data_IF_539529461160
#
_entry.id   IF_539529461160
#
_cell.length_a   1.000
_cell.length_b   1.000
_cell.length_c   1.000
_cell.angle_alpha   90.00
_cell.angle_beta   90.00
_cell.angle_gamma   90.00
#
_symmetry.space_group_name_H-M   'P 1'
#
loop_
_entity.id
_entity.type
_entity.pdbx_description
1 polymer ?
#
# COMPACT_ATOMS: atom_id res chain seq x y z
N UNK A 1 27.16 22.93 -0.67
CA UNK A 1 26.54 22.34 0.32
C UNK A 1 26.36 21.07 0.28
N UNK A 2 27.26 19.86 1.52
CA UNK A 2 27.24 18.25 1.17
C UNK A 2 25.38 18.24 1.12
N UNK A 3 24.28 17.56 0.67
CA UNK A 3 22.63 17.78 0.28
C UNK A 3 23.16 16.10 1.45
N UNK A 4 22.37 16.95 2.71
CA UNK A 4 21.95 15.85 4.01
C UNK A 4 20.73 14.95 3.63
N UNK A 5 21.76 13.54 3.22
CA UNK A 5 20.82 12.77 3.17
C UNK A 5 20.40 12.26 4.41
N UNK A 6 18.62 11.88 3.79
CA UNK A 6 17.76 12.18 5.15
C UNK A 6 16.90 10.58 4.91
N UNK A 7 16.52 9.56 5.69
CA UNK A 7 16.14 8.25 5.93
C UNK A 7 14.84 8.92 6.91
N UNK A 8 13.37 8.93 6.39
CA UNK A 8 13.01 8.60 7.12
C UNK A 8 11.91 7.59 7.51
N UNK A 9 11.41 7.02 8.86
CA UNK A 9 10.96 5.84 9.07
C UNK A 9 9.51 6.05 9.46
N UNK A 10 8.49 5.20 8.65
CA UNK A 10 7.45 4.80 8.92
C UNK A 10 6.45 3.72 8.98
N UNK A 11 5.37 3.56 9.55
CA UNK A 11 4.71 2.09 9.51
C UNK A 11 4.17 2.11 11.23
N UNK A 12 3.23 1.28 11.11
CA UNK A 12 2.03 0.93 12.37
C UNK A 12 3.26 0.93 13.94
N UNK A 13 2.40 1.29 15.14
CA UNK A 13 2.83 0.70 16.06
C UNK A 13 3.10 -0.88 16.22
N UNK A 14 4.50 -0.80 16.89
CA UNK A 14 4.90 -2.46 16.97
C UNK A 14 5.57 -2.96 16.17
N UNK A 15 5.71 -2.10 14.86
CA UNK A 15 5.99 -2.49 13.21
C UNK A 15 8.15 -2.45 14.01
N UNK A 16 7.97 -1.74 14.76
CA UNK A 16 9.91 -1.70 14.86
C UNK A 16 10.54 -1.00 14.40
N UNK A 17 10.05 0.39 14.25
CA UNK A 17 10.96 1.24 13.35
C UNK A 17 12.16 2.21 14.37
N UNK A 18 11.34 1.99 15.34
CA UNK A 18 12.61 2.79 16.62
C UNK A 18 14.22 1.78 16.69
N UNK A 19 13.84 0.21 16.79
CA UNK A 19 14.33 -0.65 16.62
C UNK A 19 15.47 -0.70 15.35
N UNK A 20 14.70 -0.19 14.43
CA UNK A 20 15.55 -0.44 12.98
C UNK A 20 16.45 1.43 13.13
N UNK A 21 15.92 2.41 13.52
CA UNK A 21 16.49 3.64 13.88
C UNK A 21 18.09 3.36 14.89
N UNK A 22 17.99 2.89 15.96
CA UNK A 22 18.72 2.36 16.96
C UNK A 22 19.96 1.56 16.08
N UNK A 23 19.16 0.50 15.59
CA UNK A 23 20.46 -0.30 15.18
C UNK A 23 21.41 0.64 14.04
N UNK A 24 20.63 1.66 13.21
CA UNK A 24 21.45 2.31 11.96
C UNK A 24 22.58 3.49 12.81
N UNK A 25 21.64 3.94 14.00
CA UNK A 25 22.45 4.55 14.92
C UNK A 25 24.03 3.99 15.76
N UNK A 26 23.50 2.82 16.14
CA UNK A 26 24.50 1.64 16.81
C UNK A 26 26.08 1.47 16.19
N UNK A 27 24.79 0.70 14.88
CA UNK A 27 26.24 0.15 13.79
C UNK A 27 27.21 1.09 12.95
N UNK A 28 26.48 2.45 12.19
CA UNK A 28 26.91 2.82 10.92
C UNK A 28 26.55 4.22 12.03
N UNK A 29 26.75 5.03 12.99
CA UNK A 29 27.29 5.83 13.93
C UNK A 29 26.11 7.34 12.89
N UNK A 30 25.19 6.98 12.74
CA UNK A 30 23.78 7.76 11.95
C UNK A 30 22.81 8.57 12.96
N UNK A 31 23.19 9.68 12.93
CA UNK A 31 22.16 10.71 13.62
C UNK A 31 20.75 10.39 13.64
N UNK A 32 20.04 10.03 14.61
CA UNK A 32 18.79 9.59 14.77
C UNK A 32 17.84 10.92 15.22
N UNK A 33 16.74 11.62 15.16
CA UNK A 33 16.08 12.20 15.33
C UNK A 33 14.77 11.61 15.56
N UNK A 34 14.19 11.83 16.72
CA UNK A 34 12.72 11.08 17.34
C UNK A 34 11.74 12.27 16.78
N UNK A 35 10.43 11.93 16.10
CA UNK A 35 9.33 13.03 16.31
C UNK A 35 8.94 13.44 16.99
N UNK A 36 8.26 12.31 17.97
CA UNK A 36 7.77 12.78 18.86
C UNK A 36 8.59 12.90 20.37
N UNK A 37 9.91 12.95 20.23
CA UNK A 37 10.66 13.82 21.39
C UNK A 37 10.91 14.96 21.57
N UNK A 38 10.49 15.92 19.87
CA UNK A 38 9.91 17.10 19.78
C UNK A 38 9.04 17.91 20.36
N UNK A 39 8.02 16.95 20.73
CA UNK A 39 6.79 17.11 21.20
C UNK A 39 7.23 17.44 22.74
N UNK A 40 7.79 17.38 23.58
CA UNK A 40 8.32 17.51 24.69
C UNK A 40 8.81 18.85 25.16
N UNK A 41 8.11 19.48 26.19
CA UNK A 41 9.32 20.38 27.06
C UNK A 41 10.16 20.27 27.26
N UNK A 42 10.42 19.19 27.72
CA UNK A 42 11.49 18.51 28.70
C UNK A 42 11.67 17.38 28.42
N UNK A 43 13.35 16.79 27.95
CA UNK A 43 13.68 15.84 27.20
C UNK A 43 12.91 14.66 28.34
N UNK A 44 13.41 14.96 29.91
CA UNK A 44 13.25 13.63 30.94
C UNK A 44 11.39 13.43 30.99
N UNK A 45 11.01 14.63 30.66
CA UNK A 45 9.18 14.15 30.38
C UNK A 45 8.59 13.22 30.00
N UNK A 46 7.94 12.27 31.36
CA UNK A 46 7.26 11.04 31.14
C UNK A 46 5.99 11.54 30.66
N UNK A 47 5.99 11.88 29.21
CA UNK A 47 4.63 11.77 28.85
C UNK A 47 3.83 10.56 28.22
N UNK A 48 2.26 10.52 28.34
CA UNK A 48 1.88 9.36 27.69
C UNK A 48 1.74 9.58 26.32
N UNK A 49 1.57 8.53 25.48
CA UNK A 49 1.60 8.23 24.21
C UNK A 49 -0.25 8.80 23.62
N UNK A 50 -0.76 9.18 23.88
CA UNK A 50 -2.04 10.34 23.87
C UNK A 50 -2.15 11.27 23.77
N UNK A 51 -1.15 12.17 25.04
CA UNK A 51 -0.95 13.42 25.11
C UNK A 51 0.28 14.05 24.20
N UNK A 52 1.30 13.37 23.62
CA UNK A 52 2.02 13.05 22.88
C UNK A 52 1.01 13.62 21.61
N UNK A 53 0.61 12.66 21.23
CA UNK A 53 -0.73 12.78 20.10
C UNK A 53 -1.36 14.42 20.08
N UNK A 54 -2.16 14.20 20.89
CA UNK A 54 -2.82 15.23 21.12
C UNK A 54 -1.40 17.10 20.67
N UNK A 55 -0.81 16.94 21.78
CA UNK A 55 0.41 18.08 21.11
C UNK A 55 1.05 17.88 19.78
N UNK A 56 1.00 16.69 19.27
CA UNK A 56 1.52 16.07 17.61
C UNK A 56 0.62 17.37 16.49
N UNK A 57 -1.00 16.89 17.04
CA UNK A 57 -2.02 17.26 16.43
C UNK A 57 -2.33 18.71 16.37
N UNK A 58 -2.56 19.00 17.74
CA UNK A 58 -2.57 20.57 17.89
C UNK A 58 -1.55 21.42 17.13
N UNK A 59 -0.22 20.92 17.22
CA UNK A 59 0.96 21.68 16.31
C UNK A 59 0.43 21.36 15.04
N UNK A 60 0.16 20.49 14.37
CA UNK A 60 -0.64 20.36 13.12
C UNK A 60 -1.64 21.82 12.39
N UNK A 61 -2.63 21.98 13.32
CA UNK A 61 -3.65 22.18 13.48
C UNK A 61 -3.38 24.20 13.90
N UNK A 62 -2.37 24.55 14.14
CA UNK A 62 -1.62 25.78 14.86
C UNK A 62 -0.50 26.45 13.11
N UNK A 63 0.42 25.43 13.28
CA UNK A 63 1.44 25.70 12.07
C UNK A 63 1.82 25.04 10.46
N UNK A 64 0.46 24.53 10.80
CA UNK A 64 0.37 23.25 9.69
C UNK A 64 0.44 21.77 9.55
N UNK A 65 0.44 21.02 8.59
CA UNK A 65 0.54 19.88 8.49
C UNK A 65 1.95 19.27 8.70
N UNK A 66 2.83 20.01 8.46
CA UNK A 66 4.07 19.38 8.49
C UNK A 66 5.65 20.55 9.58
N UNK A 67 4.89 21.01 9.85
CA UNK A 67 5.54 21.97 11.38
C UNK A 67 6.48 20.95 11.92
N UNK A 68 6.22 19.59 12.37
CA UNK A 68 7.02 18.28 13.03
C UNK A 68 8.10 18.07 12.31
N UNK A 69 8.11 17.67 11.22
CA UNK A 69 9.24 17.79 10.12
C UNK A 69 10.09 18.95 9.76
N UNK A 70 9.50 20.28 9.82
CA UNK A 70 10.28 21.17 9.73
C UNK A 70 11.20 21.49 10.74
N UNK A 71 11.18 21.38 11.99
CA UNK A 71 11.54 21.08 13.18
C UNK A 71 12.60 20.16 13.45
N UNK A 72 12.48 19.05 12.55
CA UNK A 72 13.04 18.04 13.04
C UNK A 72 14.14 18.03 11.95
N UNK A 73 14.05 18.66 10.72
CA UNK A 73 14.85 18.85 9.99
C UNK A 73 16.00 19.68 10.17
N UNK A 74 15.47 20.91 10.81
CA UNK A 74 16.22 22.34 11.48
C UNK A 74 17.41 21.69 12.71
N UNK A 75 17.01 20.99 13.07
CA UNK A 75 17.10 20.02 14.46
C UNK A 75 18.89 19.33 13.65
N UNK A 76 18.15 18.36 12.53
CA UNK A 76 19.19 17.73 11.80
C UNK A 76 20.03 18.75 10.97
N UNK A 77 19.97 19.45 10.71
CA UNK A 77 21.19 20.44 10.42
C UNK A 77 22.00 20.97 10.90
N UNK A 78 21.60 21.51 12.63
CA UNK A 78 22.43 21.77 13.16
C UNK A 78 23.34 21.06 14.19
N UNK A 79 23.26 19.88 13.84
CA UNK A 79 23.97 18.53 14.16
C UNK A 79 25.24 18.65 13.13
N UNK A 80 26.77 18.77 14.14
CA UNK A 80 28.12 18.64 13.53
C UNK A 80 28.47 17.58 12.21
N UNK A 81 27.73 17.08 12.58
CA UNK A 81 28.57 15.59 12.14
C UNK A 81 27.70 14.75 11.09
N UNK A 82 26.39 15.38 10.66
CA UNK A 82 25.37 14.71 9.76
C UNK A 82 25.62 14.56 8.38
N UNK A 83 26.44 13.75 7.83
CA UNK A 83 26.20 13.88 6.15
C UNK A 83 25.03 12.97 6.09
N UNK A 84 24.55 12.14 6.84
CA UNK A 84 22.90 11.44 6.52
C UNK A 84 22.52 11.32 7.99
N UNK A 85 21.02 11.73 7.94
CA UNK A 85 19.86 11.54 9.42
C UNK A 85 19.30 10.77 9.36
N UNK A 86 18.27 10.28 10.38
CA UNK A 86 17.28 9.06 10.43
C UNK A 86 15.66 9.56 10.96
N UNK A 87 14.93 9.86 10.70
CA UNK A 87 13.80 10.60 11.17
C UNK A 87 12.96 9.13 12.05
N UNK A 88 13.24 8.91 12.99
CA UNK A 88 11.69 8.01 13.38
C UNK A 88 10.62 8.78 13.51
N UNK A 89 9.69 8.50 13.48
CA UNK A 89 8.19 8.46 13.80
C UNK A 89 7.34 9.25 13.07
N UNK A 90 8.11 9.53 11.02
CA UNK A 90 6.78 9.81 10.20
C UNK A 90 5.43 9.27 10.46
N UNK A 91 4.71 10.13 10.78
CA UNK A 91 2.73 9.61 10.66
C UNK A 91 1.96 10.28 9.97
N UNK A 92 2.53 11.52 9.46
CA UNK A 92 1.81 12.19 8.63
C UNK A 92 2.05 12.48 6.97
N UNK A 93 1.73 12.28 5.73
CA UNK A 93 1.96 12.51 4.36
C UNK A 93 2.59 13.66 4.31
N UNK A 94 2.43 14.95 5.27
CA UNK A 94 2.90 16.35 4.99
C UNK A 94 4.50 16.65 5.03
N UNK A 95 4.54 15.38 6.32
CA UNK A 95 5.67 15.26 6.80
C UNK A 95 6.57 14.71 6.03
N UNK A 96 6.20 13.74 5.06
CA UNK A 96 6.87 12.80 4.37
C UNK A 96 7.46 14.02 2.73
N UNK A 97 6.32 14.90 2.71
CA UNK A 97 6.29 15.65 1.52
C UNK A 97 7.32 16.62 1.69
N UNK A 98 7.11 16.89 2.69
CA UNK A 98 8.28 18.39 3.31
C UNK A 98 9.65 17.99 3.18
N UNK A 99 10.29 17.18 4.04
CA UNK A 99 11.52 16.04 3.92
C UNK A 99 12.19 16.05 2.08
N UNK A 100 11.04 15.24 1.72
CA UNK A 100 11.20 14.92 0.07
C UNK A 100 11.29 16.39 -0.40
N UNK A 101 11.12 17.63 -0.35
CA UNK A 101 11.39 18.83 -0.57
C UNK A 101 12.14 19.48 -0.43
N UNK A 102 13.03 19.29 0.70
CA UNK A 102 14.13 20.03 1.24
C UNK A 102 15.35 19.06 1.82
N UNK A 103 14.96 17.90 1.59
CA UNK A 103 16.80 17.10 1.83
C UNK A 103 16.76 16.08 0.50
N UNK A 104 17.58 15.21 0.29
CA UNK A 104 17.95 13.83 -0.14
C UNK A 104 17.37 13.01 0.21
N UNK A 105 15.80 12.79 -0.07
CA UNK A 105 15.04 11.56 1.22
C UNK A 105 14.64 10.79 0.85
N UNK A 106 14.63 9.55 1.51
CA UNK A 106 14.43 8.44 1.40
C UNK A 106 13.10 8.20 2.37
N UNK A 107 12.10 7.34 2.20
CA UNK A 107 11.14 6.86 3.25
C UNK A 107 11.12 5.74 3.37
N UNK A 108 11.15 5.13 4.03
CA UNK A 108 11.15 3.51 4.09
C UNK A 108 10.01 2.75 5.30
N UNK A 109 9.37 2.10 4.71
CA UNK A 109 8.50 1.41 5.43
C UNK A 109 8.38 0.23 6.35
N UNK A 110 8.71 0.28 7.30
CA UNK A 110 9.00 -0.91 8.08
C UNK A 110 7.22 -1.18 8.76
N UNK A 111 6.81 -2.12 8.47
CA UNK A 111 5.49 -3.36 8.36
C UNK A 111 6.23 -5.04 9.22
N UNK A 112 4.88 -5.00 10.14
CA UNK A 112 4.66 -6.16 10.64
C UNK A 112 2.98 -6.43 10.65
N UNK A 113 3.14 -7.97 11.04
CA UNK A 113 1.93 -8.53 11.02
C UNK A 113 1.27 -8.14 12.24
N UNK A 114 -0.49 -8.03 12.29
CA UNK A 114 -1.05 -7.17 13.38
C UNK A 114 -0.52 -7.94 14.98
N UNK A 115 -0.34 -9.84 14.31
CA UNK A 115 -0.13 -10.68 15.69
C UNK A 115 1.39 -10.60 15.93
N UNK A 116 2.08 -10.60 15.24
CA UNK A 116 3.42 -9.90 15.75
C UNK A 116 3.64 -8.71 16.10
N UNK A 117 3.19 -7.79 15.86
CA UNK A 117 2.98 -6.31 16.49
C UNK A 117 2.53 -6.57 18.24
N UNK A 118 1.30 -7.13 17.98
CA UNK A 118 0.59 -7.23 19.74
C UNK A 118 1.71 -7.85 20.33
N UNK A 119 2.01 -9.30 19.75
CA UNK A 119 3.35 -10.00 20.82
C UNK A 119 4.45 -8.99 21.42
N UNK A 120 4.89 -8.18 20.68
CA UNK A 120 5.41 -6.93 20.98
C UNK A 120 4.95 -5.72 21.76
N UNK A 121 3.95 -5.25 21.47
CA UNK A 121 3.55 -4.34 22.30
C UNK A 121 2.10 -4.65 23.72
N UNK A 122 1.78 -5.95 23.70
CA UNK A 122 0.56 -6.20 24.59
C UNK A 122 1.13 -5.37 26.05
N UNK A 123 2.13 -5.71 26.51
CA UNK A 123 1.94 -5.09 27.84
C UNK A 123 2.00 -3.40 28.38
N UNK A 124 2.57 -2.43 26.82
CA UNK A 124 2.34 -1.61 26.58
C UNK A 124 0.60 -1.17 27.07
N UNK A 125 -0.18 -2.07 26.28
CA UNK A 125 -1.49 -1.99 26.37
C UNK A 125 -2.19 -3.22 27.63
N UNK A 126 -1.47 -3.29 28.27
CA UNK A 126 -2.17 -4.16 29.76
C UNK A 126 -2.60 -5.15 29.82
N UNK A 127 -2.46 -5.85 27.84
CA UNK A 127 -2.34 -6.95 27.06
C UNK A 127 -4.05 -7.27 27.40
N UNK A 128 -4.39 -5.38 26.93
CA UNK A 128 -6.13 -5.77 26.40
C UNK A 128 -5.74 -5.59 24.66
N UNK A 129 -5.90 -6.37 24.32
CA UNK A 129 -6.29 -6.42 23.16
C UNK A 129 -7.21 -5.92 22.00
N UNK A 130 -8.27 -5.26 22.86
CA UNK A 130 -9.52 -4.60 21.88
C UNK A 130 -9.06 -3.29 21.80
N UNK A 131 -8.10 -2.78 22.97
CA UNK A 131 -6.87 -1.20 22.97
C UNK A 131 -6.13 -1.08 22.16
N UNK A 132 -5.72 -2.53 21.62
CA UNK A 132 -4.37 -2.24 20.74
C UNK A 132 -5.28 -2.18 19.41
N UNK A 133 -6.33 -3.12 19.23
CA UNK A 133 -6.95 -3.40 17.70
C UNK A 133 -7.43 -1.92 17.21
N UNK A 134 -8.24 -1.19 18.04
CA UNK A 134 -8.64 0.01 18.28
C UNK A 134 -7.87 1.19 17.84
N UNK A 135 -6.59 0.83 18.34
CA UNK A 135 -5.09 2.03 17.83
C UNK A 135 -5.05 1.35 16.37
N UNK A 136 -4.90 0.22 16.18
CA UNK A 136 -4.36 -0.08 14.74
C UNK A 136 -5.40 -0.13 13.95
N UNK A 137 -6.23 0.06 13.97
CA UNK A 137 -7.62 0.28 13.02
C UNK A 137 -7.41 1.70 12.53
N UNK A 138 -7.27 2.60 13.46
CA UNK A 138 -7.45 4.02 13.38
C UNK A 138 -5.97 4.06 11.94
N UNK A 139 -4.47 3.65 13.06
CA UNK A 139 -3.46 3.66 12.12
C UNK A 139 -3.59 3.34 10.85
N UNK A 140 -4.22 2.39 10.58
CA UNK A 140 -4.34 1.35 9.42
C UNK A 140 -5.31 2.00 8.14
N UNK A 141 -6.12 3.60 8.50
CA UNK A 141 -7.31 3.89 7.62
C UNK A 141 -8.25 2.81 6.98
N UNK A 142 -9.00 1.56 7.57
CA UNK A 142 -9.79 1.09 7.40
C UNK A 142 -10.85 2.28 7.79
N UNK A 143 -11.47 2.98 7.00
CA UNK A 143 -11.73 4.12 6.83
C UNK A 143 -13.78 3.64 7.44
N UNK A 144 -13.85 4.45 8.45
CA UNK A 144 -15.36 3.97 8.16
C UNK A 144 -16.05 3.98 7.18
N UNK A 145 -17.51 2.83 7.30
CA UNK A 145 -18.08 2.44 6.18
C UNK A 145 -18.76 3.43 5.14
N UNK A 146 -18.74 5.30 5.43
CA UNK A 146 -18.42 6.11 4.60
C UNK A 146 -17.13 7.08 4.24
N UNK A 147 -16.17 6.52 4.32
CA UNK A 147 -15.16 7.15 3.68
C UNK A 147 -14.57 8.86 4.12
N UNK A 148 -15.37 9.47 5.25
CA UNK A 148 -14.81 10.16 5.51
C UNK A 148 -13.71 10.46 6.43
N UNK A 149 -12.71 11.04 5.79
CA UNK A 149 -11.06 11.68 6.30
C UNK A 149 -11.34 12.24 7.43
N UNK A 150 -10.71 12.82 8.51
CA UNK A 150 -10.24 12.59 9.95
C UNK A 150 -9.33 14.35 8.84
N UNK A 151 -9.64 15.57 8.81
CA UNK A 151 -8.71 16.67 7.71
C UNK A 151 -7.33 17.06 8.62
N UNK A 152 -7.57 16.47 10.08
CA UNK A 152 -6.41 16.39 11.20
C UNK A 152 -5.76 15.49 11.79
N UNK A 153 -5.12 14.58 11.47
CA UNK A 153 -4.50 13.64 12.63
C UNK A 153 -3.58 12.55 12.04
N UNK A 154 -2.78 11.52 12.88
CA UNK A 154 -2.00 10.71 12.32
C UNK A 154 -2.94 9.52 10.63
N UNK A 155 -1.79 9.63 10.09
CA UNK A 155 -2.27 9.31 8.61
C UNK A 155 -1.20 8.34 8.02
N UNK A 156 -0.84 7.43 9.35
CA UNK A 156 0.52 5.95 9.06
C UNK A 156 0.23 5.46 7.51
N UNK A 157 -0.62 4.70 6.69
CA UNK A 157 -1.91 4.14 6.28
C UNK A 157 -1.12 4.83 4.76
N UNK A 158 -1.30 6.18 4.70
CA UNK A 158 -0.93 7.51 3.72
C UNK A 158 0.49 7.63 3.70
N UNK A 159 1.64 7.10 4.52
CA UNK A 159 2.62 7.52 4.59
C UNK A 159 3.34 6.10 3.95
N UNK A 160 2.85 5.18 4.56
CA UNK A 160 3.15 4.08 3.32
C UNK A 160 2.83 3.80 1.86
N UNK A 161 2.01 4.34 1.67
CA UNK A 161 1.45 4.51 -0.12
C UNK A 161 2.84 5.54 -0.52
N UNK A 162 3.35 6.45 0.41
CA UNK A 162 4.45 7.35 -0.11
C UNK A 162 5.81 6.60 -0.01
N UNK A 163 6.15 5.24 0.58
CA UNK A 163 7.42 4.73 0.91
C UNK A 163 8.35 4.16 -0.61
N UNK A 164 9.25 4.72 -0.39
CA UNK A 164 9.93 4.57 -1.67
C UNK A 164 11.40 2.90 -1.29
N UNK A 165 10.77 2.77 0.02
CA UNK A 165 11.00 1.17 0.08
C UNK A 165 10.55 0.76 1.45
N UNK A 166 9.84 -0.36 1.56
CA UNK A 166 9.13 -1.58 2.62
C UNK A 166 10.01 -2.91 3.06
N UNK A 167 10.14 -2.87 4.50
CA UNK A 167 11.23 -4.34 4.87
C UNK A 167 9.46 -4.61 6.20
N UNK A 168 9.39 -6.04 6.33
CA UNK A 168 8.90 -6.68 6.56
C UNK A 168 9.56 -7.15 8.07
N UNK A 169 9.05 -6.60 9.22
CA UNK A 169 9.58 -7.17 10.37
C UNK A 169 8.93 -8.20 11.05
N UNK A 170 8.47 -9.17 10.60
CA UNK A 170 7.90 -10.63 10.90
C UNK A 170 8.74 -11.73 11.53
N UNK A 171 9.79 -11.22 12.28
CA UNK A 171 10.89 -11.52 12.80
C UNK A 171 10.13 -12.25 14.33
N UNK A 172 10.04 -12.77 15.02
CA UNK A 172 9.42 -12.91 16.50
C UNK A 172 10.68 -13.06 17.35
N UNK A 173 10.46 -11.99 18.18
CA UNK A 173 11.48 -11.65 18.83
C UNK A 173 10.97 -10.94 20.20
N UNK A 174 10.53 -11.54 21.69
CA UNK A 174 10.21 -10.67 22.85
C UNK A 174 10.88 -9.71 23.40
N UNK A 175 10.66 -8.51 24.03
CA UNK A 175 10.89 -8.05 25.01
C UNK A 175 11.31 -9.24 26.15
N UNK A 176 12.60 -9.37 26.18
CA UNK A 176 12.86 -9.81 27.35
C UNK A 176 12.79 -11.47 27.82
N UNK A 177 12.78 -12.31 26.71
CA UNK A 177 12.54 -13.67 26.56
C UNK A 177 13.28 -14.32 26.06
N UNK A 178 13.81 -15.38 26.67
CA UNK A 178 14.61 -16.34 25.70
C UNK A 178 14.31 -17.07 24.24
N UNK A 179 14.47 -16.48 23.47
CA UNK A 179 13.59 -16.95 21.98
C UNK A 179 13.57 -18.08 21.78
N UNK A 180 12.67 -19.43 21.40
CA UNK A 180 12.91 -20.72 20.65
C UNK A 180 14.34 -20.63 19.27
N UNK A 181 14.86 -21.34 19.67
CA UNK A 181 16.37 -21.87 18.45
C UNK A 181 15.63 -22.06 17.21
N UNK A 182 15.57 -20.96 16.04
CA UNK A 182 15.30 -21.26 14.88
C UNK A 182 13.38 -20.46 14.38
N UNK A 183 13.74 -19.60 14.61
CA UNK A 183 12.99 -18.48 13.10
C UNK A 183 12.96 -17.36 13.12
N UNK A 184 13.53 -16.56 12.39
CA UNK A 184 13.68 -14.76 12.46
C UNK A 184 14.34 -14.59 13.89
N UNK A 185 15.55 -14.27 13.88
CA UNK A 185 16.10 -13.46 15.35
C UNK A 185 15.99 -11.67 14.74
N UNK A 186 16.23 -11.01 15.84
CA UNK A 186 16.08 -9.65 15.36
C UNK A 186 17.22 -9.16 14.50
N UNK A 187 18.17 -10.19 14.30
CA UNK A 187 19.34 -10.72 13.28
C UNK A 187 19.18 -10.58 11.79
N UNK A 188 18.05 -10.96 11.21
CA UNK A 188 17.54 -11.26 9.72
C UNK A 188 17.22 -9.69 9.76
N UNK A 189 15.90 -9.27 10.28
CA UNK A 189 15.26 -7.88 10.66
C UNK A 189 16.71 -6.61 10.21
N UNK A 190 18.09 -6.93 11.22
CA UNK A 190 18.55 -5.55 10.95
C UNK A 190 19.37 -6.17 10.01
N UNK A 191 19.75 -7.51 9.60
CA UNK A 191 20.34 -7.67 7.94
C UNK A 191 19.42 -7.29 6.90
N UNK A 192 18.47 -6.57 6.94
CA UNK A 192 17.57 -6.07 5.91
C UNK A 192 16.84 -4.85 6.11
N UNK A 193 17.87 -4.22 6.77
CA UNK A 193 17.68 -2.74 7.22
C UNK A 193 19.64 -2.26 7.06
N UNK A 194 20.42 -3.01 7.72
CA UNK A 194 21.61 -2.70 6.82
C UNK A 194 21.76 -2.91 5.28
N UNK A 195 21.18 -4.27 4.67
CA UNK A 195 21.67 -4.01 3.26
C UNK A 195 20.89 -2.99 2.47
N UNK A 196 19.65 -2.12 3.21
CA UNK A 196 18.91 -1.31 2.61
C UNK A 196 19.28 -0.23 2.71
N UNK A 197 20.14 0.41 4.13
CA UNK A 197 21.39 1.32 4.09
C UNK A 197 21.80 1.38 3.40
N UNK A 198 23.06 0.44 3.44
CA UNK A 198 24.15 0.15 2.19
C UNK A 198 23.69 0.80 0.62
N UNK A 199 22.95 0.38 0.18
CA UNK A 199 22.20 0.78 -0.84
C UNK A 199 22.19 2.61 -1.04
N UNK A 200 20.99 2.94 -0.08
CA UNK A 200 20.68 4.25 0.15
C UNK A 200 22.12 5.04 0.27
N UNK A 201 22.77 4.67 1.18
CA UNK A 201 24.23 5.35 1.46
C UNK A 201 25.11 5.05 0.80
N UNK A 202 24.65 4.71 -0.74
CA UNK A 202 25.53 4.17 -1.75
C UNK A 202 27.12 3.83 -1.73
N UNK A 203 26.75 2.66 -0.31
CA UNK A 203 28.16 1.77 0.03
C UNK A 203 28.34 1.01 -1.15
N UNK A 204 26.98 0.39 -1.69
CA UNK A 204 26.77 -0.92 -2.46
C UNK A 204 25.83 -0.33 -3.61
N UNK A 205 26.49 -0.80 -5.13
CA UNK A 205 25.36 -0.97 -5.95
C UNK A 205 25.40 -2.14 -6.14
N UNK A 206 23.98 -2.70 -6.40
CA UNK A 206 23.29 -4.39 -6.98
C UNK A 206 21.96 -4.26 -7.85
N UNK A 207 22.04 -4.66 -9.28
CA UNK A 207 20.75 -4.92 -9.70
C UNK A 207 19.56 -5.18 -9.09
N UNK A 208 18.06 -4.80 -8.91
CA UNK A 208 17.34 -4.76 -8.20
C UNK A 208 16.69 -6.60 -8.72
N UNK A 209 16.40 -6.95 -7.34
CA UNK A 209 15.62 -8.33 -6.93
C UNK A 209 14.72 -8.20 -8.36
N UNK A 210 14.15 -9.17 -8.36
CA UNK A 210 12.81 -9.91 -9.30
C UNK A 210 11.90 -9.81 -9.04
N UNK A 211 11.20 -9.01 -7.61
CA UNK A 211 9.98 -9.03 -7.29
C UNK A 211 10.22 -7.58 -7.18
N UNK A 212 11.35 -6.55 -6.71
CA UNK A 212 11.28 -5.22 -7.09
C UNK A 212 11.14 -4.86 -8.40
N UNK A 213 11.95 -5.94 -9.69
CA UNK A 213 11.67 -5.53 -11.09
C UNK A 213 10.33 -5.97 -11.73
N UNK A 214 9.52 -6.70 -11.02
CA UNK A 214 8.35 -7.54 -11.44
C UNK A 214 7.36 -6.28 -10.47
N UNK A 215 7.11 -6.08 -9.99
CA UNK A 215 5.96 -4.93 -8.64
C UNK A 215 6.09 -3.97 -9.75
N UNK A 216 7.75 -3.35 -9.74
CA UNK A 216 7.97 -1.74 -10.70
C UNK A 216 6.99 -1.69 -11.75
N UNK A 217 7.28 -3.01 -12.76
CA UNK A 217 6.85 -2.70 -14.37
C UNK A 217 5.08 -3.12 -14.19
N UNK A 218 4.69 -4.13 -12.92
CA UNK A 218 3.10 -3.95 -12.58
C UNK A 218 2.47 -2.48 -12.26
N UNK A 219 3.50 -1.51 -11.46
CA UNK A 219 3.25 -0.55 -10.95
C UNK A 219 3.35 0.46 -12.63
N UNK A 220 4.14 0.07 -13.48
CA UNK A 220 4.09 0.77 -15.00
C UNK A 220 3.07 0.32 -15.76
N UNK A 221 2.46 -0.78 -15.35
CA UNK A 221 1.41 -1.19 -16.69
C UNK A 221 0.22 -0.65 -16.07
N UNK A 222 0.12 -0.09 -14.64
CA UNK A 222 -0.95 0.45 -13.99
C UNK A 222 -1.55 1.92 -14.69
N UNK A 223 -0.24 2.39 -14.79
CA UNK A 223 -0.32 3.86 -15.55
C UNK A 223 -1.35 3.91 -16.64
N UNK A 224 -0.97 2.84 -17.42
CA UNK A 224 -2.14 2.80 -19.04
C UNK A 224 -3.82 2.82 -18.29
N UNK A 225 -3.85 2.64 -17.38
CA UNK A 225 -5.46 2.33 -16.74
C UNK A 225 -6.21 4.00 -16.56
N UNK A 226 -7.36 3.72 -17.50
CA UNK A 226 -7.82 5.23 -17.86
C UNK A 226 -9.00 4.99 -16.30
N UNK A 227 -9.08 4.18 -15.52
CA UNK A 227 -9.82 4.28 -14.27
C UNK A 227 -9.91 5.00 -13.49
N UNK A 228 -10.82 5.76 -13.03
CA UNK A 228 -11.18 7.25 -12.63
C UNK A 228 -10.98 6.77 -10.80
N UNK A 229 -10.63 5.66 -10.47
CA UNK A 229 -10.96 5.14 -9.14
C UNK A 229 -9.33 4.67 -8.66
N UNK A 230 -9.27 3.66 -9.38
CA UNK A 230 -7.25 3.15 -8.90
C UNK A 230 -7.31 2.88 -10.04
N UNK A 231 -5.85 2.98 -10.16
CA UNK A 231 -5.07 2.64 -11.33
C UNK A 231 -4.45 1.29 -10.76
N UNK A 232 -5.07 0.14 -11.27
CA UNK A 232 -4.15 -1.77 -10.62
C UNK A 232 -3.49 -2.00 -12.26
N UNK A 233 -2.01 -2.44 -11.77
CA UNK A 233 -1.08 -3.26 -12.90
C UNK A 233 -1.10 -4.69 -12.11
N UNK A 234 -0.92 -5.42 -13.07
CA UNK A 234 -0.22 -6.60 -12.98
C UNK A 234 0.56 -7.49 -14.15
N UNK A 235 1.22 -8.02 -13.65
CA UNK A 235 2.39 -8.96 -14.53
C UNK A 235 2.38 -10.21 -13.95
N UNK A 236 2.20 -11.43 -15.02
CA UNK A 236 2.41 -12.89 -14.87
C UNK A 236 3.94 -13.25 -15.11
N UNK A 237 4.28 -14.12 -14.21
CA UNK A 237 5.91 -14.68 -15.02
C UNK A 237 5.95 -16.22 -14.86
N UNK A 238 7.14 -16.67 -15.94
CA UNK A 238 7.04 -17.85 -15.37
C UNK A 238 7.82 -18.19 -14.11
N UNK A 239 7.99 -19.46 -13.54
CA UNK A 239 8.83 -19.48 -12.68
C UNK A 239 10.13 -19.43 -12.63
N UNK A 240 10.72 -18.88 -13.83
CA UNK A 240 12.22 -18.51 -13.54
C UNK A 240 12.19 -16.92 -13.76
N UNK A 241 10.95 -16.19 -13.54
CA UNK A 241 10.64 -14.85 -12.97
C UNK A 241 10.39 -14.34 -14.03
N UNK A 242 10.30 -14.74 -16.28
CA UNK A 242 10.62 -14.23 -17.18
C UNK A 242 9.00 -13.65 -17.09
N UNK A 243 8.47 -12.65 -17.85
CA UNK A 243 7.39 -12.22 -18.24
C UNK A 243 6.21 -13.04 -18.93
N UNK A 244 5.32 -13.66 -19.23
CA UNK A 244 4.53 -14.28 -19.67
C UNK A 244 3.42 -13.07 -20.27
N UNK A 245 2.64 -12.50 -19.53
CA UNK A 245 1.97 -11.42 -19.88
C UNK A 245 1.79 -10.45 -18.68
N UNK A 246 1.20 -9.08 -19.20
CA UNK A 246 0.74 -7.72 -18.11
C UNK A 246 -0.65 -7.67 -18.26
N UNK A 247 -1.64 -6.56 -17.27
CA UNK A 247 -2.42 -6.28 -17.24
C UNK A 247 -2.31 -5.08 -16.54
N UNK A 248 -3.88 -4.59 -17.07
CA UNK A 248 -3.67 -3.08 -16.12
C UNK A 248 -5.84 -3.08 -16.13
N UNK A 249 -6.34 -2.59 -15.09
CA UNK A 249 -7.55 -2.49 -15.19
C UNK A 249 -8.34 -1.61 -16.16
N UNK A 250 -9.00 -1.73 -16.87
CA UNK A 250 -9.81 -1.17 -17.84
C UNK A 250 -11.01 -1.73 -18.61
N UNK A 251 -11.97 -1.34 -19.08
CA UNK A 251 -13.05 -2.11 -20.44
C UNK A 251 -12.32 -2.73 -21.34
N UNK A 252 -13.40 -3.98 -21.71
CA UNK A 252 -12.87 -4.40 -22.90
C UNK A 252 -13.05 -3.80 -24.19
N UNK A 253 -11.99 -4.40 -24.77
CA UNK A 253 -11.38 -3.88 -26.15
C UNK A 253 -12.82 -3.59 -27.61
N UNK A 254 -12.32 -1.68 -27.58
CA UNK A 254 -13.67 -1.58 -28.29
C UNK A 254 -14.61 -0.79 -27.61
N UNK A 255 -14.02 -0.73 -26.40
CA UNK A 255 -15.83 -0.34 -25.50
C UNK A 255 -15.18 1.02 -25.04
N UNK A 256 -16.17 2.37 -25.01
CA UNK A 256 -15.49 3.25 -24.08
C UNK A 256 -14.90 3.43 -22.91
N UNK A 257 -14.01 3.89 -22.87
CA UNK A 257 -13.22 4.10 -21.42
C UNK A 257 -14.10 5.22 -20.49
N UNK A 258 -13.52 4.67 -19.28
CA UNK A 258 -13.59 5.82 -18.07
C UNK A 258 -13.46 7.40 -18.09
N UNK A 259 -12.47 7.27 -18.74
CA UNK A 259 -11.75 8.96 -19.12
C UNK A 259 -12.92 9.27 -20.60
N UNK A 260 -13.25 8.36 -20.84
CA UNK A 260 -13.85 8.56 -22.37
C UNK A 260 -15.99 9.15 -22.24
N UNK A 261 -15.58 8.30 -20.90
CA UNK A 261 -17.42 8.77 -20.83
C UNK A 261 -17.00 10.01 -19.67
N UNK A 262 -16.79 10.92 -20.56
CA UNK A 262 -16.75 12.56 -19.87
C UNK A 262 -16.26 12.73 -18.21
N UNK A 263 -15.14 11.83 -18.81
CA UNK A 263 -14.51 11.53 -16.41
C UNK A 263 -15.27 11.30 -15.71
N UNK A 264 -16.60 10.21 -16.14
CA UNK A 264 -17.17 10.03 -15.22
C UNK A 264 -17.14 8.61 -14.23
N UNK A 265 -17.10 8.04 -13.73
CA UNK A 265 -17.03 6.44 -13.61
C UNK A 265 -18.70 5.62 -13.60
N UNK A 266 -18.95 5.01 -14.57
CA UNK A 266 -19.54 4.47 -14.56
C UNK A 266 -20.52 4.13 -13.64
N UNK A 267 -20.02 3.17 -12.34
CA UNK A 267 -20.33 2.86 -11.70
C UNK A 267 -21.21 3.98 -10.68
N UNK A 268 -20.55 5.09 -10.70
CA UNK A 268 -21.01 6.40 -9.92
C UNK A 268 -22.50 6.90 -11.14
N UNK A 269 -22.19 6.88 -12.35
CA UNK A 269 -23.44 7.09 -13.33
C UNK A 269 -24.47 6.14 -13.12
N UNK A 270 -24.42 4.32 -12.40
CA UNK A 270 -25.81 3.84 -12.06
C UNK A 270 -26.09 3.88 -10.47
N UNK A 271 -24.92 4.38 -9.74
CA UNK A 271 -25.49 5.25 -8.55
C UNK A 271 -26.68 6.15 -8.55
N UNK A 272 -26.05 6.94 -9.22
CA UNK A 272 -26.78 8.59 -9.40
C UNK A 272 -28.06 8.52 -9.57
N UNK A 273 -28.45 7.52 -10.35
CA UNK A 273 -29.85 7.66 -11.06
C UNK A 273 -29.98 8.81 -11.72
N UNK A 274 -28.75 8.53 -12.79
CA UNK A 274 -28.81 9.80 -14.29
C UNK A 274 -30.03 8.82 -14.92
N UNK A 275 -30.85 8.56 -14.51
CA UNK A 275 -31.92 7.50 -15.18
C UNK A 275 -32.01 7.94 -16.95
N UNK A 276 -31.90 8.92 -16.98
CA UNK A 276 -31.84 9.33 -18.77
C UNK A 276 -30.68 8.97 -19.24
N UNK A 277 -29.49 8.91 -18.54
CA UNK A 277 -28.02 8.64 -19.69
C UNK A 277 -27.75 7.05 -19.28
N UNK A 278 -28.75 6.69 -18.58
CA UNK A 278 -28.75 5.03 -18.60
C UNK A 278 -29.83 4.46 -19.28
N UNK A 279 -30.87 4.92 -19.67
CA UNK A 279 -31.90 4.23 -20.26
C UNK A 279 -31.72 4.14 -21.77
N UNK A 280 -30.94 5.42 -22.20
CA UNK A 280 -30.37 6.22 -23.77
C UNK A 280 -29.36 4.99 -24.02
N UNK A 281 -28.78 4.36 -23.35
CA UNK A 281 -27.14 3.82 -23.58
C UNK A 281 -27.27 2.01 -23.38
N UNK A 282 -29.03 1.77 -23.03
CA UNK A 282 -29.11 0.12 -22.76
C UNK A 282 -30.31 -0.26 -23.89
N UNK A 283 -29.54 -0.84 -24.60
CA UNK A 283 -30.30 -1.76 -25.16
C UNK A 283 -30.80 -3.14 -24.62
N UNK A 284 -32.37 -3.90 -24.61
CA UNK A 284 -32.80 -4.89 -23.79
C UNK A 284 -31.92 -6.19 -24.68
N UNK A 285 -31.59 -7.00 -23.66
CA UNK A 285 -30.83 -7.95 -23.47
C UNK A 285 -31.29 -9.13 -24.08
N UNK A 286 -33.10 -9.07 -24.07
CA UNK A 286 -33.76 -10.56 -25.02
C UNK A 286 -33.72 -10.09 -26.75
N UNK A 287 -33.96 -8.42 -26.76
CA UNK A 287 -34.50 -8.03 -28.27
C UNK A 287 -33.61 -7.12 -28.74
N UNK A 288 -32.94 -6.32 -28.18
CA UNK A 288 -32.54 -5.18 -28.45
C UNK A 288 -33.04 -3.67 -29.08
N UNK A 289 -34.57 -3.96 -27.97
CA UNK A 289 -35.70 -2.89 -28.17
C UNK A 289 -34.83 -1.42 -27.12
N UNK A 290 -35.52 -0.56 -27.02
CA UNK A 290 -35.49 0.50 -25.94
C UNK A 290 -36.08 0.10 -25.00
N UNK A 291 -34.79 0.85 -23.82
CA UNK A 291 -35.71 1.04 -22.83
C UNK A 291 -36.44 1.82 -21.58
N UNK A 292 -37.64 2.29 -21.51
CA UNK A 292 -37.80 3.03 -20.84
C UNK A 292 -37.30 3.77 -19.47
N UNK A 293 -37.39 5.22 -18.75
CA UNK A 293 -37.76 5.56 -17.74
C UNK A 293 -38.02 4.72 -16.39
N UNK A 294 -38.77 3.61 -16.67
CA UNK A 294 -39.55 2.72 -15.42
C UNK A 294 -38.89 1.53 -15.55
N UNK A 295 -37.59 1.11 -16.28
CA UNK A 295 -36.73 0.25 -16.64
C UNK A 295 -37.41 -1.35 -17.18
N UNK A 296 -38.18 -0.58 -18.10
CA UNK A 296 -39.21 -1.35 -18.83
C UNK A 296 -38.79 -1.86 -20.36
N UNK A 297 -38.61 -2.48 -21.10
CA UNK A 297 -38.42 -2.54 -22.40
C UNK A 297 -39.31 -2.48 -22.94
N UNK A 298 -39.85 -1.30 -24.33
CA UNK A 298 -40.32 -0.26 -24.96
C UNK A 298 -41.19 -1.19 -25.88
N UNK A 299 -40.07 -2.93 -26.46
CA UNK A 299 -40.56 -3.51 -27.56
C UNK A 299 -41.12 -5.28 -26.58
N UNK A 300 -40.69 -5.51 -25.88
CA UNK A 300 -40.86 -6.79 -25.31
C UNK A 300 -41.67 -6.77 -23.86
N UNK A 301 -41.68 -5.96 -23.20
CA UNK A 301 -42.11 -5.15 -22.03
C UNK A 301 -41.61 -5.94 -20.50
N UNK A 302 -40.72 -6.39 -20.91
CA UNK A 302 -39.45 -7.10 -19.89
C UNK A 302 -39.08 -5.67 -18.91
N UNK A 303 -39.36 -6.05 -17.77
CA UNK A 303 -38.71 -4.92 -16.55
C UNK A 303 -37.53 -5.76 -15.59
N UNK A 304 -36.59 -4.56 -15.77
CA UNK A 304 -35.71 -4.96 -14.67
C UNK A 304 -35.64 -4.29 -13.29
N UNK A 305 -35.72 -5.31 -12.05
CA UNK A 305 -35.55 -5.07 -10.75
C UNK A 305 -35.15 -3.59 -10.09
N UNK A 306 -35.61 -2.79 -9.29
CA UNK A 306 -35.01 -1.88 -8.10
C UNK A 306 -33.65 -1.85 -8.22
N UNK A 307 -33.30 -0.49 -7.91
CA UNK A 307 -32.46 0.59 -7.42
C UNK A 307 -30.96 -0.38 -6.48
N UNK A 308 -29.79 -0.61 -6.83
CA UNK A 308 -29.30 -1.39 -5.93
C UNK A 308 -29.10 -0.66 -4.98
N UNK A 309 -28.44 -1.85 -3.90
CA UNK A 309 -27.73 -1.08 -2.88
C UNK A 309 -26.74 -0.16 -2.31
N UNK A 310 -26.27 0.55 -1.87
CA UNK A 310 -25.17 1.15 -1.05
C UNK A 310 -24.03 0.69 -1.29
N UNK A 311 -23.85 -0.24 -2.07
CA UNK A 311 -22.39 -1.20 -1.53
C UNK A 311 -21.47 -0.76 -2.44
N UNK A 312 -20.04 -1.11 -2.61
CA UNK A 312 -19.17 -1.31 -3.84
C UNK A 312 -19.86 -1.94 -5.06
N UNK A 313 -20.22 -1.57 -6.01
CA UNK A 313 -21.05 -2.61 -6.64
C UNK A 313 -20.29 -2.81 -7.90
N UNK A 314 -19.39 -3.49 -7.72
CA UNK A 314 -18.36 -4.25 -8.21
C UNK A 314 -19.09 -5.03 -9.17
N UNK A 315 -20.17 -5.28 -9.19
CA UNK A 315 -20.86 -5.97 -10.76
C UNK A 315 -21.02 -5.00 -11.74
N UNK A 316 -21.79 -3.72 -11.53
CA UNK A 316 -21.09 -2.56 -12.83
C UNK A 316 -20.18 -2.17 -13.03
N UNK A 317 -18.92 -2.86 -12.67
CA UNK A 317 -17.54 -2.00 -12.91
C UNK A 317 -17.30 -3.07 -14.31
N UNK A 318 -17.59 -2.11 -15.53
CA UNK A 318 -17.15 -2.34 -16.92
C UNK A 318 -15.78 -2.50 -16.47
N UNK A 319 -14.78 -1.89 -16.25
CA UNK A 319 -13.55 -2.45 -16.72
C UNK A 319 -13.21 -4.01 -15.78
N UNK A 320 -12.28 -4.71 -16.78
CA UNK A 320 -11.70 -6.17 -16.53
C UNK A 320 -10.79 -5.70 -15.55
N UNK A 321 -10.51 -6.41 -14.46
CA UNK A 321 -9.14 -5.78 -13.17
C UNK A 321 -7.93 -6.28 -13.75
N UNK A 322 -6.38 -5.81 -13.34
CA UNK A 322 -5.46 -6.13 -14.22
C UNK A 322 -4.93 -7.87 -14.03
N UNK A 323 -5.63 -8.38 -12.78
CA UNK A 323 -5.60 -9.67 -13.10
C UNK A 323 -5.94 -10.15 -13.67
N UNK A 324 -7.59 -10.32 -13.73
CA UNK A 324 -8.08 -11.16 -15.12
C UNK A 324 -7.62 -10.24 -16.77
N UNK A 325 -6.94 -9.39 -16.31
CA UNK A 325 -6.57 -8.77 -18.30
C UNK A 325 -5.05 -9.46 -18.42
N UNK A 326 -4.95 -9.90 -17.26
CA UNK A 326 -3.29 -10.34 -17.91
C UNK A 326 -3.41 -12.26 -17.85
N UNK A 327 -4.78 -12.58 -17.13
CA UNK A 327 -4.90 -13.86 -17.26
C UNK A 327 -5.02 -14.10 -19.02
N UNK A 328 -5.93 -12.88 -19.24
CA UNK A 328 -6.70 -12.97 -20.69
C UNK A 328 -5.86 -13.10 -21.90
N UNK A 329 -4.95 -11.87 -21.57
CA UNK A 329 -3.55 -11.95 -22.36
C UNK A 329 -2.91 -12.70 -22.49
N UNK A 330 -2.15 -13.91 -21.67
CA UNK A 330 -1.70 -14.90 -22.06
C UNK A 330 -2.22 -16.11 -22.45
N UNK A 331 -3.51 -15.77 -22.75
CA UNK A 331 -4.41 -16.71 -23.18
C UNK A 331 -4.56 -16.45 -25.00
N UNK A 332 -4.81 -14.67 -25.30
CA UNK A 332 -4.90 -14.10 -26.22
C UNK A 332 -3.98 -13.69 -27.19
N UNK A 333 -3.06 -13.78 -26.38
CA UNK A 333 -1.27 -13.00 -27.06
C UNK A 333 -0.23 -14.36 -26.84
N UNK A 334 -0.20 -15.27 -26.36
CA UNK A 334 0.58 -15.91 -25.67
C UNK A 334 0.56 -17.35 -26.23
N UNK A 335 1.58 -18.33 -26.38
CA UNK A 335 1.27 -19.75 -26.83
C UNK A 335 2.02 -20.72 -25.68
N UNK A 336 2.09 -19.82 -24.56
CA UNK A 336 2.93 -20.46 -23.53
C UNK A 336 1.58 -20.78 -21.77
N UNK A 337 1.10 -21.57 -21.63
CA UNK A 337 0.36 -21.49 -20.28
C UNK A 337 1.48 -20.68 -19.03
N UNK A 338 0.75 -20.45 -18.03
CA UNK A 338 0.50 -19.38 -17.16
C UNK A 338 0.97 -20.47 -15.97
N UNK A 339 0.77 -22.16 -15.50
CA UNK A 339 0.78 -22.99 -14.53
C UNK A 339 1.65 -22.99 -14.26
N UNK A 340 2.14 -22.73 -12.63
CA UNK A 340 3.14 -22.92 -11.75
C UNK A 340 3.69 -21.31 -11.55
N UNK A 341 3.25 -20.57 -12.50
CA UNK A 341 3.67 -18.78 -12.68
C UNK A 341 3.25 -18.32 -11.18
N UNK A 342 4.39 -16.95 -11.50
CA UNK A 342 3.97 -16.40 -10.30
C UNK A 342 3.17 -14.53 -10.15
N UNK A 343 2.53 -14.27 -10.12
CA UNK A 343 1.48 -13.49 -10.44
C UNK A 343 1.99 -11.99 -9.19
N UNK A 344 2.41 -10.76 -9.97
CA UNK A 344 2.60 -9.40 -9.26
C UNK A 344 1.94 -8.61 -9.54
N UNK A 345 0.95 -8.54 -8.46
CA UNK A 345 -0.28 -7.16 -8.60
C UNK A 345 0.01 -5.76 -8.12
N UNK A 346 -0.13 -4.65 -7.73
CA UNK A 346 0.09 -3.35 -7.08
C UNK A 346 -1.15 -3.83 -6.25
N UNK A 347 -1.94 -4.13 -5.95
CA UNK A 347 -3.11 -4.28 -5.14
C UNK A 347 -3.78 -5.81 -4.69
N UNK A 348 -3.68 -6.25 -3.72
CA UNK A 348 -4.42 -7.57 -3.38
C UNK A 348 -5.82 -7.60 -4.23
N UNK A 349 -5.25 -8.82 -4.20
CA UNK A 349 -6.87 -9.79 -5.76
C UNK A 349 -7.79 -9.74 -5.20
N UNK A 350 -8.65 -9.14 -5.94
CA UNK A 350 -10.75 -9.63 -5.51
C UNK A 350 -10.86 -11.03 -5.45
N UNK A 351 -12.21 -11.39 -5.06
CA UNK A 351 -12.14 -13.10 -4.74
C UNK A 351 -12.20 -13.63 -6.53
N UNK A 352 -12.72 -12.51 -7.33
CA UNK A 352 -13.75 -13.05 -8.72
C UNK A 352 -11.98 -13.48 -9.06
N UNK A 353 -11.08 -12.47 -8.98
CA UNK A 353 -9.46 -12.78 -9.52
C UNK A 353 -9.13 -13.92 -9.30
N UNK A 354 -8.69 -13.81 -7.81
CA UNK A 354 -8.68 -15.10 -6.81
C UNK A 354 -9.05 -16.38 -7.34
N UNK A 355 -10.06 -16.11 -7.88
CA UNK A 355 -10.68 -17.84 -8.08
C UNK A 355 -10.33 -17.97 -9.80
N UNK A 356 -9.61 -16.70 -10.47
CA UNK A 356 -9.11 -17.03 -11.80
C UNK A 356 -7.95 -17.59 -11.52
N UNK A 357 -6.86 -16.63 -10.95
CA UNK A 357 -5.86 -17.33 -10.10
C UNK A 357 -5.44 -18.81 -10.00
N UNK A 358 -6.41 -18.93 -9.62
CA UNK A 358 -6.10 -20.57 -8.37
C UNK A 358 -6.28 -21.52 -9.67
N UNK A 359 -7.36 -21.27 -10.53
CA UNK A 359 -7.83 -21.89 -11.87
C UNK A 359 -6.90 -21.80 -12.92
N UNK A 360 -6.01 -20.94 -13.18
CA UNK A 360 -4.91 -21.16 -13.76
C UNK A 360 -3.68 -21.55 -13.47
N UNK A 361 -3.98 -22.12 -12.37
CA UNK A 361 -2.54 -22.70 -11.28
C UNK A 361 -1.70 -22.16 -11.34
N UNK A 362 -1.67 -20.68 -10.64
CA UNK A 362 -0.19 -20.00 -10.76
C UNK A 362 0.32 -20.32 -9.02
N UNK A 363 1.17 -20.51 -8.70
CA UNK A 363 1.92 -20.78 -7.40
C UNK A 363 2.25 -19.72 -6.83
N UNK A 364 2.32 -18.45 -6.69
CA UNK A 364 2.06 -16.81 -6.18
C UNK A 364 1.66 -15.88 -6.17
N UNK A 365 1.55 -15.32 -5.35
CA UNK A 365 0.40 -13.87 -5.82
C UNK A 365 1.78 -12.96 -5.14
N UNK A 366 2.55 -12.19 -4.91
CA UNK A 366 3.08 -10.50 -4.90
C UNK A 366 1.95 -9.58 -5.12
N UNK A 367 1.80 -8.68 -3.99
CA UNK A 367 1.31 -8.13 -4.33
C UNK A 367 1.27 -6.52 -3.10
N UNK A 368 1.25 -5.25 -3.76
CA UNK A 368 1.48 -4.64 -3.21
C UNK A 368 1.17 -3.81 -2.47
N UNK A 369 -0.39 -2.82 -2.82
CA UNK A 369 -1.19 -2.25 -1.89
C UNK A 369 -2.18 -3.51 -0.86
N UNK A 370 -2.65 -3.52 0.40
CA UNK A 370 -3.27 -4.63 0.83
C UNK A 370 -5.00 -3.98 0.60
N UNK A 371 -5.50 -4.76 0.45
CA UNK A 371 -6.98 -5.03 0.15
C UNK A 371 -7.87 -6.08 1.12
N UNK A 372 -8.40 -6.12 1.96
CA UNK A 372 -8.66 -6.64 3.22
C UNK A 372 -10.29 -7.22 2.14
N UNK A 373 -10.06 -8.58 1.41
CA UNK A 373 -11.62 -9.34 1.35
C UNK A 373 -11.38 -11.14 1.74
N UNK A 374 -12.13 -11.43 2.86
CA UNK A 374 -11.38 -12.57 3.68
C UNK A 374 -12.17 -13.70 2.61
N UNK A 375 -12.88 -13.44 1.38
CA UNK A 375 -13.44 -14.08 0.39
C UNK A 375 -12.04 -14.90 -0.34
N UNK A 376 -11.53 -13.98 -0.74
CA UNK A 376 -9.86 -13.82 -1.22
C UNK A 376 -9.00 -14.68 -0.52
N UNK A 377 -8.73 -14.19 0.48
CA UNK A 377 -8.17 -14.93 1.22
C UNK A 377 -8.05 -16.07 1.83
N UNK A 378 -9.47 -16.72 2.23
CA UNK A 378 -9.41 -17.94 2.22
C UNK A 378 -9.30 -19.01 1.06
N UNK A 379 -9.46 -18.61 -0.16
CA UNK A 379 -9.99 -18.87 -1.51
C UNK A 379 -8.22 -19.20 -1.63
N UNK A 380 -7.16 -18.50 -1.09
CA UNK A 380 -5.33 -18.72 -1.84
C UNK A 380 -5.03 -20.00 -1.11
N UNK A 381 -5.41 -19.64 0.31
CA UNK A 381 -5.41 -20.33 1.35
C UNK A 381 -5.36 -21.53 1.59
N UNK A 382 -6.63 -21.70 0.89
CA UNK A 382 -7.54 -23.25 0.82
C UNK A 382 -6.91 -24.04 -0.56
N UNK A 383 -6.61 -23.00 -1.61
CA UNK A 383 -5.50 -23.73 -2.42
C UNK A 383 -4.12 -23.54 -2.54
N UNK A 384 -3.37 -23.49 -1.56
CA UNK A 384 -2.17 -23.55 -1.25
C UNK A 384 -1.07 -22.82 -1.70
N UNK A 385 -1.59 -21.49 -2.80
CA UNK A 385 -1.00 -20.76 -2.90
C UNK A 385 -0.39 -19.43 -2.06
N UNK A 386 1.16 -19.28 -2.46
CA UNK A 386 1.61 -18.24 -1.84
C UNK A 386 1.33 -17.04 -1.81
N UNK A 387 0.80 -16.39 -0.58
CA UNK A 387 0.70 -15.11 -1.17
C UNK A 387 1.40 -14.18 -0.24
N UNK A 388 2.06 -13.43 -0.88
CA UNK A 388 3.14 -12.33 0.19
C UNK A 388 3.01 -10.96 -0.72
N UNK A 389 3.21 -9.97 1.04
CA UNK A 389 2.87 -8.82 0.32
C UNK A 389 4.24 -8.06 0.13
N UNK A 390 4.67 -7.41 -0.81
CA UNK A 390 5.54 -6.93 -1.72
C UNK A 390 6.74 -6.49 -0.27
N UNK A 391 8.39 -6.27 -0.61
CA UNK A 391 9.53 -5.97 0.36
C UNK A 391 10.38 -5.58 -0.99
N UNK A 392 10.84 -4.20 -0.40
CA UNK A 392 12.09 -4.14 -0.97
C UNK A 392 11.59 -2.54 -1.58
N UNK A 393 12.72 -1.89 -2.99
CA UNK A 393 12.30 -0.80 -3.05
C UNK A 393 10.94 -1.11 -4.38
N UNK A 394 10.13 0.03 -3.40
CA UNK A 394 8.69 0.56 -4.42
C UNK A 394 9.43 1.42 -6.18
N UNK A 395 8.34 1.49 -6.96
CA UNK A 395 8.46 2.28 -8.10
C UNK A 395 8.34 3.43 -8.21
N UNK A 396 8.42 3.91 -6.62
CA UNK A 396 8.50 5.56 -6.22
C UNK A 396 10.52 5.34 -6.37
N UNK A 397 11.15 4.82 -6.18
CA UNK A 397 12.65 5.27 -5.93
C UNK A 397 13.49 4.40 -6.82
N UNK A 398 12.56 3.04 -7.29
CA UNK A 398 12.96 2.24 -7.92
C UNK A 398 13.92 2.31 -9.18
N UNK A 399 13.65 3.82 -10.23
CA UNK A 399 14.79 4.38 -11.39
C UNK A 399 15.37 5.20 -10.65
N UNK A 400 15.73 5.66 -9.03
CA UNK A 400 16.17 6.58 -8.58
C UNK A 400 17.34 5.70 -7.82
N UNK A 401 17.40 5.01 -7.72
CA UNK A 401 18.36 3.64 -6.81
C UNK A 401 18.96 2.80 -7.76
N UNK A 402 18.23 2.47 -9.18
CA UNK A 402 18.77 0.98 -9.88
C UNK A 402 19.70 1.79 -11.16
N UNK A 403 18.93 3.07 -11.44
CA UNK A 403 19.56 4.12 -12.60
C UNK A 403 21.04 4.44 -12.44
N UNK A 404 21.50 4.31 -11.34
CA UNK A 404 22.67 4.96 -10.84
C UNK A 404 24.29 4.32 -10.78
#
# INVERSE_FOLDING_TARGET
MSELLAIGLTGPLGAGRTAAAEHLSRKHGVATITLSSLLRDDPDEKVDTEELQRRGDQLRADEGEAALAAMALDAAQKEPRAGMVVFDGLKHPAEARYLAANADFYLVAVLARSETRWGRCSRAFRHDRTQFDAVDRRDSRETDRWGIAVDHGQRVADCIGLAHAIVWNDSPFLPGGTAPRNRGTLGEFREKIDALYRVLAQAETRPPTVMELRMSQAYAASLCSSCLKRKVGAVITNPDGRIISEGYNEVPTGQPTCLELNGRCYREMVREQDHEALVSAFRCGECGGDIDETLTCTQCGWQYGATPPKRPNLDYCRALHAEERAVLHASRYGGVGIEGGILYTTTFPCALCAKKIVDCGLSQVVFGEPYHMREAEELLRDADLEVQQFEGFTHRAFNRVFQR
#
